data_IF_265643789258
#
_entry.id   IF_265643789258
#
_cell.length_a   1.000
_cell.length_b   1.000
_cell.length_c   1.000
_cell.angle_alpha   90.00
_cell.angle_beta   90.00
_cell.angle_gamma   90.00
#
_symmetry.space_group_name_H-M   'P 1'
#
loop_
_entity.id
_entity.type
_entity.pdbx_description
1 polymer ?
#
# COMPACT_ATOMS: atom_id res chain seq x y z
N UNK A 1 -33.55 12.00 21.06
CA UNK A 1 -32.02 11.31 20.09
C UNK A 1 -31.66 12.32 19.39
N UNK A 2 -30.29 12.77 19.43
CA UNK A 2 -29.36 13.63 18.23
C UNK A 2 -29.62 14.00 17.13
N UNK A 3 -30.07 14.60 15.98
CA UNK A 3 -30.22 14.03 14.71
C UNK A 3 -29.28 14.44 13.78
N UNK A 4 -28.13 15.19 14.63
CA UNK A 4 -27.13 16.18 13.94
C UNK A 4 -25.59 16.22 15.04
N UNK A 5 -24.62 15.75 14.37
CA UNK A 5 -23.26 15.88 15.29
C UNK A 5 -22.69 16.94 14.23
N UNK A 6 -21.82 17.96 14.63
CA UNK A 6 -20.71 19.01 14.25
C UNK A 6 -19.25 18.39 14.12
N UNK A 7 -18.49 17.41 13.32
CA UNK A 7 -17.20 16.79 13.43
C UNK A 7 -16.18 18.06 12.81
N UNK A 8 -14.99 18.20 13.78
CA UNK A 8 -14.34 18.79 13.16
C UNK A 8 -13.33 18.13 12.27
N UNK A 9 -12.91 18.79 11.15
CA UNK A 9 -12.15 18.50 9.84
C UNK A 9 -10.69 18.16 10.04
N UNK A 10 -9.94 18.83 11.21
CA UNK A 10 -8.63 17.79 11.46
C UNK A 10 -8.46 17.37 12.56
N UNK A 11 -9.36 17.57 13.44
CA UNK A 11 -9.00 16.62 14.99
C UNK A 11 -10.21 15.71 15.15
N UNK A 12 -11.38 15.65 14.38
CA UNK A 12 -12.59 14.55 14.34
C UNK A 12 -13.21 14.96 15.63
N UNK A 13 -12.69 15.85 16.77
CA UNK A 13 -13.77 15.94 17.88
C UNK A 13 -15.00 16.83 17.50
N UNK A 14 -16.08 16.20 17.94
CA UNK A 14 -17.61 16.51 17.62
C UNK A 14 -18.21 16.94 18.72
N UNK A 15 -18.94 18.06 18.50
CA UNK A 15 -20.30 18.58 19.44
C UNK A 15 -21.48 18.36 18.62
N UNK A 16 -22.92 18.92 19.75
CA UNK A 16 -24.24 19.12 19.26
C UNK A 16 -24.25 20.77 18.46
N UNK A 17 -23.74 21.23 19.04
CA UNK A 17 -23.50 22.66 19.04
C UNK A 17 -22.78 22.90 16.89
N UNK A 18 -23.28 23.93 16.50
CA UNK A 18 -22.11 24.32 15.35
C UNK A 18 -21.38 25.19 15.98
N UNK A 19 -20.20 24.24 15.65
CA UNK A 19 -18.77 25.10 16.29
C UNK A 19 -18.47 25.29 14.48
N UNK A 20 -18.09 26.41 14.71
CA UNK A 20 -17.60 27.18 12.94
C UNK A 20 -15.98 26.73 12.60
N UNK A 21 -16.29 25.65 12.13
CA UNK A 21 -14.94 25.27 11.33
C UNK A 21 -15.20 25.43 9.55
N UNK A 22 -13.95 26.48 9.54
CA UNK A 22 -14.63 26.54 8.03
C UNK A 22 -14.06 25.77 7.07
N UNK A 23 -14.84 25.09 6.17
CA UNK A 23 -14.10 23.58 5.52
C UNK A 23 -14.78 25.27 3.86
N UNK A 24 -13.12 25.06 3.51
CA UNK A 24 -13.45 25.56 1.78
C UNK A 24 -13.33 24.18 0.99
N UNK A 25 -14.33 23.71 0.49
CA UNK A 25 -14.76 22.47 -0.20
C UNK A 25 -14.19 22.92 -2.24
N UNK A 26 -12.93 22.93 -2.06
CA UNK A 26 -12.19 23.09 -3.11
C UNK A 26 -11.23 21.97 -3.42
N UNK A 27 -11.37 20.73 -4.13
CA UNK A 27 -10.87 19.60 -4.44
C UNK A 27 -10.25 20.42 -5.65
N UNK A 28 -9.06 20.83 -6.11
CA UNK A 28 -8.46 20.59 -7.81
C UNK A 28 -7.30 19.83 -7.61
N UNK A 29 -7.37 18.71 -9.45
CA UNK A 29 -6.71 18.50 -9.53
C UNK A 29 -5.16 18.80 -9.29
N UNK A 30 -5.16 19.83 -8.92
CA UNK A 30 -3.71 20.12 -8.89
C UNK A 30 -3.20 20.16 -7.19
N UNK A 31 -3.97 19.65 -6.42
CA UNK A 31 -2.94 19.25 -4.85
C UNK A 31 -2.24 17.83 -4.85
N UNK A 32 -1.78 17.61 -3.92
CA UNK A 32 -0.75 16.70 -3.17
C UNK A 32 -1.72 15.57 -2.50
N UNK A 33 -1.24 14.19 -2.78
CA UNK A 33 -1.64 13.29 -1.89
C UNK A 33 -0.75 12.86 -1.22
N UNK A 34 -1.13 12.48 -0.09
CA UNK A 34 0.04 12.34 0.97
C UNK A 34 -0.94 11.21 2.15
N UNK A 35 0.14 9.84 2.36
CA UNK A 35 -0.56 9.12 3.76
C UNK A 35 0.30 9.12 5.16
N UNK A 36 -0.19 9.51 5.84
CA UNK A 36 0.34 9.97 7.15
C UNK A 36 0.32 8.92 8.22
N UNK A 37 0.78 8.53 8.89
CA UNK A 37 0.84 7.52 10.06
C UNK A 37 1.14 8.09 11.11
N UNK A 38 -0.48 7.50 11.87
CA UNK A 38 -0.87 7.87 13.40
C UNK A 38 -0.88 6.78 14.39
N UNK A 39 0.39 6.73 15.63
CA UNK A 39 -0.02 5.44 16.38
C UNK A 39 -1.00 5.64 17.64
N UNK A 40 -2.11 5.03 17.80
CA UNK A 40 -3.15 4.78 18.24
C UNK A 40 -2.63 4.84 20.69
N UNK A 41 -1.80 4.46 20.14
CA UNK A 41 -1.20 4.59 21.70
C UNK A 41 -0.63 5.91 21.96
N UNK A 42 -0.10 6.96 21.37
CA UNK A 42 0.36 8.16 21.50
C UNK A 42 -0.79 9.44 21.12
N UNK A 43 -1.90 9.39 20.00
CA UNK A 43 -3.00 10.20 19.61
C UNK A 43 -3.87 9.59 20.20
N UNK A 44 -4.39 9.01 21.03
CA UNK A 44 -5.36 8.46 21.82
C UNK A 44 -6.61 8.84 21.47
N UNK A 45 -7.01 10.33 21.97
CA UNK A 45 -7.92 10.83 21.95
C UNK A 45 -8.41 11.00 20.49
N UNK A 46 -7.78 11.63 19.61
CA UNK A 46 -7.34 11.75 18.33
C UNK A 46 -8.14 10.35 17.36
N UNK A 47 -7.44 9.17 17.64
CA UNK A 47 -7.77 7.94 16.68
C UNK A 47 -9.02 7.60 17.69
N UNK A 48 -9.52 7.22 18.86
CA UNK A 48 -10.71 7.45 19.51
C UNK A 48 -11.76 8.22 18.62
N UNK A 49 -11.77 9.51 18.36
CA UNK A 49 -12.60 10.36 17.43
C UNK A 49 -12.63 9.93 16.17
N UNK A 50 -12.04 9.25 15.66
CA UNK A 50 -11.42 9.07 14.21
C UNK A 50 -11.96 7.84 13.94
N UNK A 51 -12.09 6.83 14.83
CA UNK A 51 -12.38 5.51 14.93
C UNK A 51 -14.30 5.60 15.05
N UNK A 52 -14.59 6.21 15.56
CA UNK A 52 -16.18 6.44 16.45
C UNK A 52 -16.61 7.30 15.13
N UNK A 53 -15.95 8.15 14.62
CA UNK A 53 -16.39 8.63 13.08
C UNK A 53 -16.32 7.89 12.32
N UNK A 54 -15.52 6.91 11.69
CA UNK A 54 -15.19 5.98 10.63
C UNK A 54 -16.54 5.08 10.85
N UNK A 55 -17.09 4.61 12.54
CA UNK A 55 -18.26 3.44 12.57
C UNK A 55 -19.61 4.36 12.09
N UNK A 56 -19.77 5.08 11.89
CA UNK A 56 -20.96 5.67 10.76
C UNK A 56 -20.95 5.30 9.45
N UNK A 57 -20.03 4.85 8.94
CA UNK A 57 -19.48 4.24 7.39
C UNK A 57 -18.66 2.65 7.56
N UNK A 58 -18.73 2.47 8.25
CA UNK A 58 -18.14 0.94 8.68
C UNK A 58 -18.97 0.25 9.70
N UNK A 59 -20.15 -0.93 9.18
CA UNK A 59 -21.01 -1.90 10.00
C UNK A 59 -19.89 -2.56 10.81
N UNK A 60 -19.13 -3.42 10.16
CA UNK A 60 -18.32 -4.13 10.81
C UNK A 60 -17.07 -4.02 12.26
N UNK A 61 -17.00 -2.44 12.12
CA UNK A 61 -16.00 -1.62 12.61
C UNK A 61 -16.33 -2.25 14.22
N UNK A 62 -15.80 -3.10 14.80
CA UNK A 62 -16.06 -3.54 16.52
C UNK A 62 -15.48 -2.64 17.56
N UNK A 63 -14.11 -1.80 17.16
CA UNK A 63 -13.03 -1.47 18.61
C UNK A 63 -13.14 0.03 17.63
N UNK A 64 -13.39 0.67 18.71
CA UNK A 64 -13.29 2.23 18.76
C UNK A 64 -13.22 2.99 20.12
N UNK A 65 -12.29 2.45 20.89
CA UNK A 65 -11.97 2.84 22.05
C UNK A 65 -10.61 2.43 22.36
N UNK A 66 -10.47 1.28 22.64
CA UNK A 66 -9.21 0.36 22.26
C UNK A 66 -8.34 0.84 21.21
N UNK A 67 -7.81 1.85 21.03
CA UNK A 67 -6.94 1.99 19.70
C UNK A 67 -5.54 2.40 20.09
N UNK A 68 -4.86 1.84 21.19
CA UNK A 68 -3.72 1.46 21.41
C UNK A 68 -2.69 0.50 20.60
N UNK A 69 -3.58 -0.63 20.29
CA UNK A 69 -3.07 -1.70 19.51
C UNK A 69 -2.75 -1.17 17.92
N UNK A 70 -3.22 0.09 16.97
CA UNK A 70 -3.16 -0.07 16.11
C UNK A 70 -2.32 1.29 15.92
N UNK A 71 -1.73 1.31 14.65
CA UNK A 71 -1.59 2.39 13.68
C UNK A 71 -2.43 2.41 12.68
N UNK A 72 -2.65 3.78 12.33
CA UNK A 72 -3.71 4.52 11.90
C UNK A 72 -2.54 5.53 10.80
N UNK A 73 -3.11 4.85 9.10
CA UNK A 73 -2.48 5.45 8.19
C UNK A 73 -3.75 6.24 7.53
N UNK A 74 -3.54 7.50 7.25
CA UNK A 74 -4.07 8.80 6.52
C UNK A 74 -4.34 9.20 5.81
N UNK A 75 -5.18 9.15 4.71
CA UNK A 75 -4.61 9.54 3.58
C UNK A 75 -5.56 11.05 3.15
N UNK A 76 -4.24 11.72 2.80
CA UNK A 76 -4.61 12.88 3.73
C UNK A 76 -4.34 13.93 1.78
N UNK A 77 -5.30 14.81 1.33
CA UNK A 77 -5.08 15.56 0.12
C UNK A 77 -4.89 17.28 0.57
N UNK A 78 -3.57 17.79 0.13
CA UNK A 78 -3.09 19.16 0.57
C UNK A 78 -3.32 19.80 -0.67
N UNK A 79 -4.50 20.44 -0.36
CA UNK A 79 -4.26 22.06 -1.58
C UNK A 79 -3.12 21.98 -2.05
N UNK A 80 -2.91 22.70 -3.49
CA UNK A 80 -2.14 23.78 -3.80
C UNK A 80 -1.78 25.73 -3.26
N UNK A 81 -0.85 25.89 -2.78
CA UNK A 81 -0.94 26.93 -1.75
C UNK A 81 -1.54 28.48 -2.74
N UNK A 82 -2.40 29.21 -2.11
CA UNK A 82 -2.92 30.07 -3.27
C UNK A 82 -2.21 30.85 -4.21
N UNK A 83 -2.47 31.53 -5.21
CA UNK A 83 -1.74 32.78 -6.19
C UNK A 83 -0.86 33.56 -5.25
N UNK A 84 -1.43 33.92 -4.31
CA UNK A 84 -1.00 35.02 -3.52
C UNK A 84 -0.16 34.05 -2.27
N UNK A 85 0.93 33.76 -2.06
CA UNK A 85 1.35 33.07 -0.74
C UNK A 85 1.91 33.95 0.47
N UNK A 86 1.55 35.23 0.34
CA UNK A 86 2.28 36.56 1.32
C UNK A 86 0.77 36.63 2.06
N UNK A 87 0.02 36.04 3.19
CA UNK A 87 -0.56 36.52 4.13
C UNK A 87 -0.17 37.98 4.64
N UNK A 88 -1.14 38.56 4.39
CA UNK A 88 -0.79 40.22 4.92
C UNK A 88 -1.81 39.98 6.20
N UNK A 89 -0.55 40.52 7.26
CA UNK A 89 -0.69 40.17 8.51
C UNK A 89 -1.84 41.03 8.79
N UNK A 90 -2.69 40.51 9.56
CA UNK A 90 -4.06 41.21 9.94
C UNK A 90 -5.36 41.52 8.93
N UNK A 91 -5.00 41.03 7.68
CA UNK A 91 -6.07 41.20 6.79
C UNK A 91 -6.96 40.02 6.67
N UNK A 92 -8.44 40.44 7.18
CA UNK A 92 -9.55 38.89 6.96
C UNK A 92 -9.43 38.90 5.62
N UNK A 93 -9.05 38.96 4.35
CA UNK A 93 -9.04 38.65 3.12
C UNK A 93 -7.78 38.13 2.88
N UNK A 94 -7.27 37.40 3.47
CA UNK A 94 -6.01 36.60 3.36
C UNK A 94 -6.10 35.62 3.18
N UNK A 95 -5.88 35.05 2.09
CA UNK A 95 -6.38 33.22 1.83
C UNK A 95 -5.75 32.48 2.64
N UNK A 96 -6.05 31.92 3.76
CA UNK A 96 -5.59 30.69 4.76
C UNK A 96 -4.72 30.14 4.45
N UNK A 97 -3.89 29.76 4.74
CA UNK A 97 -2.70 28.83 4.36
C UNK A 97 -3.70 27.49 4.00
N UNK A 98 -3.33 26.61 2.90
CA UNK A 98 -3.51 24.85 2.36
C UNK A 98 -3.86 24.15 3.19
N UNK A 99 -4.91 23.66 4.48
CA UNK A 99 -5.07 22.90 5.13
C UNK A 99 -5.29 21.78 5.00
N UNK A 100 -4.49 20.28 4.89
CA UNK A 100 -4.34 19.35 4.66
C UNK A 100 -5.67 18.45 4.79
N UNK A 101 -6.45 18.04 4.41
CA UNK A 101 -7.60 17.42 4.12
C UNK A 101 -7.55 15.74 4.43
N UNK A 102 -7.91 15.30 5.78
CA UNK A 102 -8.22 13.78 6.08
C UNK A 102 -9.50 13.14 4.86
N UNK A 103 -9.22 12.51 3.88
CA UNK A 103 -9.92 12.16 3.06
C UNK A 103 -10.71 10.78 2.97
N UNK A 104 -9.52 9.58 3.90
CA UNK A 104 -9.46 8.43 4.11
C UNK A 104 -8.63 7.96 5.11
N UNK A 105 -8.83 6.78 5.59
CA UNK A 105 -7.78 5.94 6.20
C UNK A 105 -8.05 4.24 6.24
N UNK A 106 -6.82 3.56 6.51
CA UNK A 106 -6.72 2.56 7.14
C UNK A 106 -6.17 2.00 8.39
N UNK A 107 -6.61 1.08 9.24
CA UNK A 107 -5.78 1.14 10.17
C UNK A 107 -5.37 -0.67 10.26
N UNK A 108 -4.08 -0.75 10.95
CA UNK A 108 -3.23 -2.02 11.02
C UNK A 108 -3.06 -2.04 12.16
N UNK A 109 -2.95 -3.55 12.78
CA UNK A 109 -2.70 -4.06 14.30
C UNK A 109 -1.25 -3.83 14.31
N UNK A 110 -0.89 -3.42 15.11
CA UNK A 110 0.67 -3.73 15.87
C UNK A 110 1.35 -4.90 16.04
N UNK A 111 0.52 -5.94 16.16
CA UNK A 111 0.42 -6.89 16.54
C UNK A 111 -0.79 -8.08 15.92
N UNK A 112 -0.97 -8.58 14.70
CA UNK A 112 -1.61 -8.77 14.59
C UNK A 112 -1.40 -10.87 14.25
N UNK A 113 -2.33 -11.73 14.79
CA UNK A 113 -1.80 -12.90 14.62
C UNK A 113 -2.40 -14.30 13.96
N UNK A 114 -3.06 -12.97 12.94
CA UNK A 114 -3.38 -13.61 11.81
C UNK A 114 -3.05 -13.05 10.59
N UNK A 115 -1.95 -12.42 10.34
CA UNK A 115 -1.19 -11.67 9.43
C UNK A 115 -1.78 -10.78 8.30
N UNK A 116 -2.89 -9.99 9.03
CA UNK A 116 -3.76 -8.90 8.89
C UNK A 116 -2.77 -7.38 8.26
N UNK A 117 -2.84 -7.20 7.26
CA UNK A 117 -1.94 -6.44 6.85
C UNK A 117 -2.97 -4.55 7.28
N UNK A 118 -4.09 -4.98 7.31
CA UNK A 118 -5.52 -3.89 7.13
C UNK A 118 -6.39 -4.38 7.83
N UNK A 119 -6.97 -3.53 8.65
CA UNK A 119 -8.06 -4.09 9.80
C UNK A 119 -9.31 -3.28 9.35
N UNK A 120 -9.26 -2.16 9.31
CA UNK A 120 -10.33 -0.96 8.43
C UNK A 120 -10.12 -0.37 7.37
N UNK A 121 -10.46 -0.29 6.75
CA UNK A 121 -10.28 0.52 5.37
C UNK A 121 -11.66 1.47 4.86
N UNK A 122 -11.24 3.02 4.69
CA UNK A 122 -12.48 3.75 4.58
C UNK A 122 -11.73 4.79 3.56
N UNK A 123 -12.76 5.47 2.56
CA UNK A 123 -12.39 6.41 1.75
C UNK A 123 -13.85 7.37 2.61
N UNK A 124 -13.50 8.46 2.29
CA UNK A 124 -14.75 9.23 3.18
C UNK A 124 -15.87 9.24 2.29
N UNK A 125 -17.23 9.37 2.25
CA UNK A 125 -18.06 8.97 1.25
C UNK A 125 -17.76 10.47 -0.15
N UNK A 126 -17.97 11.58 0.23
CA UNK A 126 -17.12 12.93 -0.54
C UNK A 126 -16.60 12.51 -1.48
N UNK A 127 -15.01 11.56 -1.13
CA UNK A 127 -13.74 11.34 -1.37
C UNK A 127 -13.94 9.90 -2.39
N UNK A 128 -14.79 9.17 -2.12
CA UNK A 128 -15.28 8.02 -3.08
C UNK A 128 -15.00 7.83 -4.33
N UNK A 129 -14.79 6.54 -4.88
CA UNK A 129 -14.89 6.78 -6.73
C UNK A 129 -13.72 7.46 -7.35
N UNK A 130 -12.67 7.51 -6.87
CA UNK A 130 -11.38 8.41 -7.41
C UNK A 130 -10.40 7.68 -7.29
N UNK A 131 -10.40 6.44 -7.17
CA UNK A 131 -9.45 5.59 -7.33
C UNK A 131 -8.73 5.36 -6.11
N UNK A 132 -9.29 6.20 -4.68
CA UNK A 132 -8.27 6.48 -3.39
C UNK A 132 -8.24 5.17 -2.75
N UNK A 133 -9.13 4.52 -3.01
CA UNK A 133 -9.36 3.03 -1.98
C UNK A 133 -7.57 2.13 -2.66
N UNK A 134 -7.38 2.06 -4.07
CA UNK A 134 -6.57 1.48 -4.47
C UNK A 134 -5.39 2.02 -3.80
N UNK A 135 -4.87 3.33 -3.56
CA UNK A 135 -3.67 3.56 -3.14
C UNK A 135 -3.56 3.75 -1.77
N UNK A 136 -4.79 3.48 -0.97
CA UNK A 136 -5.00 2.88 0.58
C UNK A 136 -4.59 1.16 0.07
N UNK A 137 -5.16 0.45 -0.31
CA UNK A 137 -4.43 -0.79 -0.48
C UNK A 137 -3.21 -1.10 -0.98
N UNK A 138 -2.45 0.00 -2.13
CA UNK A 138 -1.09 -0.13 -2.45
C UNK A 138 -0.52 -0.17 -1.24
N UNK A 139 -0.75 1.33 -0.86
CA UNK A 139 -0.13 1.47 0.57
C UNK A 139 0.24 0.09 1.52
N UNK A 140 -0.97 -0.48 2.00
CA UNK A 140 -0.80 -1.59 2.98
C UNK A 140 -0.11 -2.94 2.57
N UNK A 141 0.05 -3.07 1.56
CA UNK A 141 0.77 -4.13 0.63
C UNK A 141 2.67 -3.66 0.33
N UNK A 142 2.39 -2.32 0.41
CA UNK A 142 4.06 -2.08 0.25
C UNK A 142 4.66 -2.13 1.63
N UNK A 143 3.48 -1.68 2.88
CA UNK A 143 4.06 -1.80 4.28
C UNK A 143 4.49 -3.43 4.53
N UNK A 144 3.65 -4.28 3.65
CA UNK A 144 3.56 -5.70 3.96
C UNK A 144 4.93 -6.25 3.23
N UNK A 145 5.45 -5.90 2.35
CA UNK A 145 6.97 -5.86 1.81
C UNK A 145 8.09 -5.35 2.52
N UNK A 146 8.45 -4.21 3.08
CA UNK A 146 9.10 -3.72 4.20
C UNK A 146 8.89 -4.33 5.11
N UNK A 147 8.37 -4.87 5.60
CA UNK A 147 7.87 -5.48 7.41
C UNK A 147 8.41 -6.95 6.93
N UNK A 148 8.89 -7.08 5.57
CA UNK A 148 8.96 -8.87 5.71
C UNK A 148 7.42 -9.78 6.21
N UNK A 149 6.02 -8.97 6.25
CA UNK A 149 4.85 -9.78 6.31
C UNK A 149 4.02 -9.64 5.22
N UNK A 150 3.78 -11.08 4.84
CA UNK A 150 3.33 -11.43 3.78
C UNK A 150 1.52 -11.56 4.51
N UNK A 151 0.32 -10.76 4.01
CA UNK A 151 -1.25 -10.88 4.71
C UNK A 151 -1.68 -9.95 3.65
N UNK A 152 -3.17 -9.68 4.26
CA UNK A 152 -4.01 -9.33 3.69
C UNK A 152 -5.00 -8.96 4.43
N UNK A 153 -6.80 -8.29 4.23
CA UNK A 153 -7.27 -7.98 4.89
C UNK A 153 -8.12 -8.26 5.57
N UNK A 154 -8.32 -8.23 7.04
CA UNK A 154 -9.15 -8.35 8.37
C UNK A 154 -10.53 -8.55 7.32
N UNK A 155 -10.92 -9.89 7.49
CA UNK A 155 -12.14 -10.41 7.46
C UNK A 155 -13.26 -10.35 8.27
N UNK A 156 -14.49 -10.23 8.40
CA UNK A 156 -15.26 -10.16 6.63
C UNK A 156 -15.08 -9.02 6.25
N UNK A 157 -14.86 -8.62 4.74
CA UNK A 157 -14.62 -7.49 4.20
C UNK A 157 -15.86 -6.99 3.41
N UNK A 158 -16.30 -5.78 3.66
CA UNK A 158 -17.82 -5.30 3.17
C UNK A 158 -17.41 -5.44 1.61
N UNK A 159 -18.92 -5.56 1.30
CA UNK A 159 -19.24 -5.63 -0.61
C UNK A 159 -18.31 -4.56 -1.50
N UNK A 160 -18.02 -3.41 -1.14
CA UNK A 160 -17.63 -2.35 -1.56
C UNK A 160 -16.04 -2.72 -1.75
N UNK A 161 -15.97 -3.26 -0.23
CA UNK A 161 -14.14 -3.91 -0.19
C UNK A 161 -13.69 -4.59 -1.12
N UNK A 162 -14.48 -6.07 -0.99
CA UNK A 162 -14.77 -7.05 -1.77
C UNK A 162 -14.32 -6.65 -3.32
N UNK A 163 -15.12 -6.07 -3.74
CA UNK A 163 -15.03 -5.36 -5.42
C UNK A 163 -13.68 -4.40 -5.23
N UNK A 164 -12.83 -3.69 -4.10
CA UNK A 164 -12.21 -2.74 -4.40
C UNK A 164 -10.84 -4.05 -4.40
N UNK A 165 -10.48 -5.06 -3.06
CA UNK A 165 -9.74 -5.87 -3.54
C UNK A 165 -9.45 -6.68 -4.74
N UNK A 166 -10.70 -6.78 -5.35
CA UNK A 166 -10.67 -8.16 -6.46
C UNK A 166 -9.83 -7.18 -7.38
N UNK A 167 -10.47 -5.77 -7.66
CA UNK A 167 -9.85 -4.82 -8.75
C UNK A 167 -8.47 -4.47 -8.84
N UNK A 168 -8.26 -4.65 -7.69
CA UNK A 168 -6.65 -4.11 -7.19
C UNK A 168 -6.07 -5.68 -7.21
N UNK A 169 -5.89 -6.52 -6.58
CA UNK A 169 -4.96 -7.89 -6.99
C UNK A 169 -5.31 -8.03 -8.54
N UNK A 170 -6.57 -7.91 -9.22
CA UNK A 170 -6.45 -8.75 -10.58
C UNK A 170 -5.47 -7.77 -11.43
N UNK A 171 -5.31 -5.89 -11.44
CA UNK A 171 -4.27 -5.35 -11.37
C UNK A 171 -2.93 -5.99 -11.53
N UNK A 172 -2.89 -6.10 -10.10
CA UNK A 172 -1.61 -6.08 -9.46
C UNK A 172 -0.52 -7.52 -9.97
N UNK A 173 -2.07 -9.04 -10.04
CA UNK A 173 -1.30 -10.57 -11.07
C UNK A 173 -1.50 -10.26 -12.33
N UNK A 174 -2.49 -9.48 -12.84
CA UNK A 174 -2.43 -9.22 -14.36
C UNK A 174 -0.84 -8.66 -14.92
N UNK A 175 -0.44 -7.22 -13.91
CA UNK A 175 0.64 -6.55 -14.02
C UNK A 175 2.22 -7.88 -14.35
N UNK A 176 1.98 -8.69 -13.30
CA UNK A 176 2.86 -9.50 -13.19
C UNK A 176 2.87 -10.81 -14.09
N UNK A 177 1.86 -11.03 -14.30
CA UNK A 177 1.67 -12.41 -15.56
C UNK A 177 2.17 -12.12 -17.05
N UNK A 178 2.13 -10.35 -16.82
CA UNK A 178 2.11 -10.06 -18.14
C UNK A 178 3.68 -9.77 -18.64
N UNK A 179 4.42 -9.52 -17.14
CA UNK A 179 5.97 -9.17 -17.46
C UNK A 179 6.39 -10.42 -17.23
N UNK A 180 6.39 -11.47 -17.41
CA UNK A 180 7.01 -12.69 -17.62
C UNK A 180 7.69 -13.17 -18.68
N UNK A 181 8.69 -13.80 -18.69
CA UNK A 181 9.26 -13.92 -20.07
C UNK A 181 8.01 -15.11 -20.68
N UNK A 182 8.08 -15.07 -21.47
CA UNK A 182 7.53 -16.90 -22.34
C UNK A 182 9.12 -17.56 -22.43
N UNK A 183 9.13 -18.57 -22.10
CA UNK A 183 10.26 -19.34 -22.61
C UNK A 183 10.51 -19.47 -24.43
N UNK A 184 11.48 -19.00 -24.78
CA UNK A 184 11.63 -19.20 -26.09
C UNK A 184 12.48 -20.19 -26.64
N UNK A 185 12.44 -21.47 -25.89
CA UNK A 185 13.28 -22.85 -25.65
C UNK A 185 11.98 -23.12 -27.30
N UNK A 186 12.64 -24.14 -28.02
CA UNK A 186 11.97 -25.21 -29.27
C UNK A 186 11.30 -25.75 -27.96
N UNK A 187 9.36 -25.71 -28.87
CA UNK A 187 8.60 -26.51 -28.36
C UNK A 187 8.29 -27.79 -29.11
N UNK A 188 8.90 -28.88 -28.21
CA UNK A 188 8.95 -29.94 -28.98
C UNK A 188 7.47 -30.75 -29.73
N UNK A 189 6.22 -30.01 -29.11
CA UNK A 189 4.95 -30.49 -30.05
C UNK A 189 4.24 -29.17 -30.97
N UNK A 190 4.91 -28.30 -31.62
CA UNK A 190 3.98 -27.09 -31.87
C UNK A 190 3.05 -26.28 -31.88
N UNK A 191 2.58 -26.70 -30.42
CA UNK A 191 1.47 -26.15 -30.12
C UNK A 191 1.78 -24.56 -29.50
N UNK A 192 0.08 -23.68 -29.06
CA UNK A 192 0.58 -22.56 -28.71
C UNK A 192 1.29 -22.66 -26.92
N UNK A 193 2.68 -21.78 -27.27
CA UNK A 193 3.62 -21.91 -25.84
C UNK A 193 2.92 -21.51 -24.45
N UNK A 194 2.97 -22.02 -23.66
CA UNK A 194 2.08 -22.42 -22.62
C UNK A 194 2.73 -21.62 -21.28
N UNK A 195 2.38 -20.30 -20.81
CA UNK A 195 3.20 -20.29 -19.69
C UNK A 195 2.58 -20.58 -18.41
N UNK A 196 2.85 -21.47 -17.40
CA UNK A 196 2.68 -21.93 -16.31
C UNK A 196 3.46 -21.28 -15.23
N UNK A 197 2.92 -20.89 -14.30
CA UNK A 197 2.66 -20.30 -12.89
C UNK A 197 2.68 -21.01 -12.03
N UNK A 198 3.48 -21.44 -10.51
CA UNK A 198 3.03 -21.52 -9.31
C UNK A 198 2.55 -20.25 -8.92
N UNK A 199 1.71 -21.15 -8.43
CA UNK A 199 0.80 -19.97 -7.27
C UNK A 199 1.63 -19.06 -6.09
N UNK A 200 2.46 -20.25 -5.49
CA UNK A 200 3.97 -19.06 -4.57
C UNK A 200 4.44 -18.64 -5.27
N UNK A 201 4.93 -18.52 -6.47
CA UNK A 201 5.63 -17.28 -7.10
C UNK A 201 4.71 -16.52 -7.59
N UNK A 202 3.43 -16.66 -7.79
CA UNK A 202 2.51 -15.59 -8.38
C UNK A 202 2.55 -14.61 -6.37
N UNK A 203 2.43 -14.81 -5.49
CA UNK A 203 2.34 -14.64 -4.00
C UNK A 203 3.64 -13.82 -3.49
N UNK A 204 4.75 -14.15 -4.01
CA UNK A 204 5.73 -13.74 -3.49
C UNK A 204 6.38 -12.16 -4.38
N UNK A 205 5.45 -12.58 -5.95
CA UNK A 205 6.33 -11.31 -6.65
C UNK A 205 4.86 -10.40 -6.25
N UNK A 206 3.90 -10.72 -5.96
CA UNK A 206 2.71 -9.77 -6.13
C UNK A 206 2.12 -9.28 -4.11
N UNK A 207 2.68 -10.14 -3.28
CA UNK A 207 2.67 -9.94 -1.86
C UNK A 207 1.47 -10.52 -1.28
N UNK A 208 0.58 -10.78 -2.62
CA UNK A 208 -0.91 -10.93 -1.93
C UNK A 208 -0.97 -12.84 -1.25
N UNK A 209 -1.76 -12.85 -0.73
CA UNK A 209 -1.47 -14.21 -0.18
C UNK A 209 -2.21 -15.30 -1.02
N UNK A 210 -1.41 -16.69 -1.04
CA UNK A 210 -1.75 -17.67 -2.03
C UNK A 210 -3.25 -17.90 -2.23
N UNK A 211 -4.04 -18.07 -1.44
CA UNK A 211 -5.54 -18.10 -1.45
C UNK A 211 -6.33 -17.28 -2.21
N UNK A 212 -5.51 -16.14 -2.51
CA UNK A 212 -6.46 -14.87 -2.57
C UNK A 212 -5.74 -14.81 -3.86
N UNK A 213 -4.65 -14.96 -4.28
CA UNK A 213 -3.91 -15.05 -5.47
C UNK A 213 -4.69 -16.45 -6.46
N UNK A 214 -5.08 -17.47 -5.73
CA UNK A 214 -5.47 -18.42 -6.61
C UNK A 214 -6.90 -17.97 -6.95
N UNK A 215 -7.59 -17.57 -5.67
CA UNK A 215 -8.73 -16.88 -6.41
C UNK A 215 -9.06 -15.61 -7.23
N UNK A 216 -8.26 -14.68 -7.44
CA UNK A 216 -8.22 -13.77 -8.00
C UNK A 216 -7.99 -14.47 -9.52
N UNK A 217 -7.35 -15.49 -9.95
CA UNK A 217 -6.94 -16.07 -11.49
C UNK A 217 -8.09 -17.01 -11.28
N UNK A 218 -8.59 -17.79 -11.23
CA UNK A 218 -10.17 -18.21 -11.19
C UNK A 218 -11.23 -17.41 -11.61
N UNK A 219 -11.31 -15.96 -10.49
CA UNK A 219 -12.44 -15.23 -10.67
C UNK A 219 -12.17 -14.67 -12.66
N UNK A 220 -11.02 -14.29 -12.67
CA UNK A 220 -10.54 -13.68 -13.53
C UNK A 220 -10.82 -14.97 -15.29
N UNK A 221 -11.06 -16.25 -14.93
CA UNK A 221 -11.67 -17.32 -16.08
C UNK A 221 -10.29 -17.20 -17.13
N UNK A 222 -9.00 -17.13 -16.77
CA UNK A 222 -7.67 -16.43 -17.53
C UNK A 222 -7.18 -18.04 -17.49
N UNK A 223 -7.11 -18.95 -16.16
CA UNK A 223 -6.46 -20.11 -15.63
C UNK A 223 -7.46 -21.63 -16.18
N UNK A 224 -6.31 -22.39 -16.42
CA UNK A 224 -6.54 -24.08 -16.46
C UNK A 224 -5.95 -24.74 -15.48
N UNK A 225 -6.61 -25.80 -14.72
CA UNK A 225 -5.92 -26.52 -13.54
C UNK A 225 -4.61 -27.32 -14.65
N UNK A 226 -3.91 -26.78 -13.56
CA UNK A 226 -2.73 -27.81 -14.60
C UNK A 226 -1.85 -29.02 -13.63
N UNK A 227 -3.23 -29.03 -12.71
CA UNK A 227 -2.89 -30.37 -11.35
C UNK A 227 -1.63 -29.64 -10.46
N UNK A 228 -1.03 -30.44 -9.90
CA UNK A 228 -0.13 -30.45 -8.82
C UNK A 228 1.19 -31.07 -9.55
N UNK A 229 2.29 -30.36 -10.13
CA UNK A 229 3.81 -30.93 -10.63
C UNK A 229 4.96 -30.15 -9.72
N UNK A 230 5.96 -30.66 -10.34
CA UNK A 230 7.24 -29.95 -9.61
C UNK A 230 7.72 -28.79 -9.52
N UNK A 231 7.59 -27.98 -8.70
CA UNK A 231 8.07 -26.50 -8.61
C UNK A 231 9.08 -26.31 -9.89
N UNK A 232 9.24 -25.10 -10.06
CA UNK A 232 10.23 -24.20 -11.03
C UNK A 232 11.28 -24.56 -9.57
N UNK A 233 12.84 -25.21 -10.12
CA UNK A 233 14.13 -25.47 -9.25
C UNK A 233 14.27 -23.93 -9.04
N UNK A 234 14.30 -23.82 -7.23
CA UNK A 234 14.87 -22.27 -6.62
C UNK A 234 15.84 -22.36 -7.33
N UNK A 235 15.77 -21.13 -7.84
CA UNK A 235 16.80 -19.64 -8.16
C UNK A 235 18.06 -20.00 -6.88
N UNK A 236 19.35 -20.25 -7.09
CA UNK A 236 20.10 -20.47 -5.78
C UNK A 236 20.65 -18.80 -6.09
N UNK A 237 21.06 -18.68 -4.70
CA UNK A 237 22.14 -17.15 -4.54
C UNK A 237 23.22 -17.00 -5.75
N UNK A 238 23.77 -18.18 -6.60
CA UNK A 238 24.39 -18.15 -7.82
C UNK A 238 23.62 -17.87 -8.67
N UNK A 239 22.44 -17.58 -9.15
CA UNK A 239 21.62 -17.08 -10.25
C UNK A 239 21.58 -16.21 -10.66
N UNK A 240 21.02 -15.43 -9.21
CA UNK A 240 20.62 -14.07 -8.65
C UNK A 240 22.12 -13.22 -8.97
N UNK A 241 23.65 -13.13 -9.32
CA UNK A 241 24.64 -12.55 -8.99
C UNK A 241 25.25 -13.06 -10.82
N UNK A 242 24.67 -13.79 -11.27
CA UNK A 242 24.79 -14.41 -12.74
C UNK A 242 23.87 -13.13 -13.62
N UNK A 243 23.51 -12.14 -13.51
CA UNK A 243 22.56 -11.14 -14.38
C UNK A 243 23.66 -9.79 -14.34
N UNK A 244 24.68 -9.91 -13.67
CA UNK A 244 25.62 -8.86 -13.73
C UNK A 244 27.08 -9.01 -13.87
N UNK A 245 27.35 -9.14 -15.32
CA UNK A 245 28.98 -9.71 -15.49
C UNK A 245 29.51 -10.33 -16.37
N UNK A 246 29.04 -10.74 -17.51
CA UNK A 246 30.40 -11.49 -18.47
C UNK A 246 31.32 -10.48 -18.06
N UNK A 247 32.51 -11.52 -17.94
CA UNK A 247 33.48 -11.49 -18.69
C UNK A 247 34.74 -12.53 -17.48
N UNK A 248 35.70 -13.29 -18.07
CA UNK A 248 36.85 -13.94 -18.18
C UNK A 248 36.66 -15.28 -17.35
N UNK A 249 37.18 -16.37 -18.70
CA UNK A 249 38.55 -17.41 -18.40
C UNK A 249 38.43 -18.03 -17.28
N UNK A 250 38.54 -19.49 -18.09
CA UNK A 250 38.71 -20.50 -17.66
C UNK A 250 40.19 -20.83 -16.31
N UNK A 251 39.84 -21.78 -15.45
CA UNK A 251 41.16 -22.72 -14.91
C UNK A 251 40.34 -23.40 -14.32
N UNK A 252 41.07 -25.12 -14.85
CA UNK A 252 40.11 -26.39 -14.66
C UNK A 252 40.91 -26.52 -12.88
N UNK A 253 40.75 -27.15 -12.03
CA UNK A 253 40.78 -27.76 -10.90
C UNK A 253 39.83 -28.90 -11.00
N UNK A 254 40.55 -30.39 -10.48
CA UNK A 254 40.10 -31.31 -10.65
C UNK A 254 39.61 -31.72 -9.51
N UNK A 255 38.73 -31.80 -8.85
CA UNK A 255 37.96 -32.31 -7.20
C UNK A 255 36.87 -33.15 -6.86
N UNK A 256 37.17 -34.15 -6.09
CA UNK A 256 36.36 -35.19 -5.44
C UNK A 256 34.91 -34.97 -5.41
N UNK A 257 33.88 -35.86 -6.43
CA UNK A 257 32.96 -35.44 -5.93
C UNK A 257 32.38 -36.47 -4.66
N UNK A 258 31.13 -34.93 -3.71
CA UNK A 258 30.68 -35.30 -2.54
C UNK A 258 28.99 -35.40 -3.42
N UNK A 259 28.67 -36.55 -3.42
CA UNK A 259 26.84 -36.73 -3.60
C UNK A 259 25.94 -35.78 -2.65
N UNK A 260 26.04 -34.91 -3.82
CA UNK A 260 25.05 -33.85 -3.43
C UNK A 260 23.53 -34.43 -3.70
N UNK A 261 23.18 -34.55 -2.32
CA UNK A 261 21.57 -35.03 -2.12
C UNK A 261 20.49 -34.07 -3.07
N UNK A 262 20.31 -35.03 -3.64
CA UNK A 262 19.36 -34.34 -4.60
C UNK A 262 18.17 -33.54 -3.91
N UNK A 263 18.01 -32.18 -4.34
CA UNK A 263 17.13 -31.28 -3.30
C UNK A 263 15.27 -31.92 -3.78
N UNK A 264 14.83 -32.24 -2.68
CA UNK A 264 13.42 -32.80 -2.87
C UNK A 264 12.75 -32.49 -3.37
N UNK A 265 12.37 -32.95 -5.07
CA UNK A 265 11.31 -31.86 -5.88
C UNK A 265 9.72 -31.67 -5.39
N UNK A 266 9.76 -30.48 -4.17
CA UNK A 266 8.43 -30.25 -3.89
C UNK A 266 7.28 -30.24 -4.56
N UNK A 267 5.99 -31.03 -4.63
CA UNK A 267 4.90 -30.93 -5.05
C UNK A 267 4.46 -29.49 -4.64
N UNK A 268 3.87 -28.53 -6.42
CA UNK A 268 2.63 -27.24 -5.98
C UNK A 268 1.98 -27.25 -6.69
N UNK A 269 0.66 -26.97 -6.82
CA UNK A 269 0.08 -26.22 -7.32
C UNK A 269 -0.07 -25.22 -8.53
N UNK A 270 0.12 -25.90 -9.42
CA UNK A 270 0.00 -25.02 -10.54
C UNK A 270 -0.97 -24.26 -11.89
N UNK A 271 -1.10 -23.36 -12.37
CA UNK A 271 -1.81 -22.67 -13.28
C UNK A 271 -1.26 -22.54 -14.68
N UNK A 272 -1.74 -23.11 -15.68
CA UNK A 272 -1.38 -22.45 -16.86
C UNK A 272 -2.75 -21.21 -17.33
N UNK A 273 -1.34 -20.24 -17.95
CA UNK A 273 -2.44 -19.01 -18.06
C UNK A 273 -2.03 -18.38 -19.83
N UNK A 274 -3.08 -18.26 -20.12
CA UNK A 274 -3.12 -17.69 -21.42
C UNK A 274 -2.88 -15.98 -21.33
N UNK A 275 -2.09 -15.11 -21.49
CA UNK A 275 -1.83 -14.07 -21.47
C UNK A 275 -2.53 -13.16 -22.90
N UNK A 276 -2.95 -13.82 -23.86
CA UNK A 276 -4.01 -12.67 -24.35
C UNK A 276 -4.66 -12.61 -24.02
N UNK A 277 -5.54 -13.78 -22.96
CA UNK A 277 -7.12 -13.65 -22.04
C UNK A 277 -6.70 -12.47 -20.74
N UNK A 278 -5.35 -12.83 -20.47
CA UNK A 278 -4.93 -11.84 -19.54
C UNK A 278 -5.02 -10.18 -20.25
N UNK A 279 -4.43 -9.91 -21.20
CA UNK A 279 -4.81 -8.44 -21.73
C UNK A 279 -6.20 -8.30 -22.26
N UNK A 280 -7.37 -9.75 -22.60
CA UNK A 280 -8.55 -9.15 -22.58
C UNK A 280 -9.42 -8.96 -21.65
N UNK A 281 -9.13 -9.49 -20.33
CA UNK A 281 -9.46 -9.38 -18.94
C UNK A 281 -9.31 -7.72 -18.38
N UNK A 282 -7.60 -7.63 -18.85
CA UNK A 282 -7.73 -5.95 -18.32
C UNK A 282 -8.10 -5.14 -19.10
N UNK A 283 -8.45 -4.93 -20.40
CA UNK A 283 -9.07 -4.08 -21.45
C UNK A 283 -10.77 -3.89 -21.13
N UNK A 284 -11.29 -5.26 -20.66
CA UNK A 284 -12.96 -5.46 -20.67
C UNK A 284 -12.74 -4.96 -19.46
N UNK A 285 -11.77 -5.11 -18.25
CA UNK A 285 -12.27 -4.59 -16.97
C UNK A 285 -12.10 -3.03 -16.96
N UNK A 286 -11.17 -2.37 -17.64
CA UNK A 286 -10.49 -1.27 -17.83
C UNK A 286 -9.31 -1.23 -16.53
N UNK A 287 -8.78 -2.09 -15.92
CA UNK A 287 -7.53 -2.46 -15.32
C UNK A 287 -6.40 -1.53 -15.38
N UNK A 288 -6.41 -0.43 -14.17
CA UNK A 288 -4.67 -0.14 -14.91
C UNK A 288 -3.83 -0.97 -14.32
N UNK A 289 -2.63 -0.54 -14.82
CA UNK A 289 -1.34 -1.77 -15.04
C UNK A 289 -0.01 -1.04 -14.17
N UNK A 290 -0.32 0.53 -13.98
CA UNK A 290 0.37 1.21 -13.23
C UNK A 290 0.46 0.79 -12.10
N UNK A 291 1.82 0.79 -11.17
CA UNK A 291 1.88 1.21 -9.94
C UNK A 291 1.15 1.80 -8.72
N UNK A 292 0.41 1.72 -8.31
CA UNK A 292 -0.39 2.63 -7.28
C UNK A 292 0.36 3.33 -6.20
N UNK A 293 1.47 2.98 -6.03
CA UNK A 293 2.69 3.20 -5.39
C UNK A 293 3.86 2.77 -5.43
N UNK A 294 4.88 4.12 -5.57
CA UNK A 294 6.08 3.94 -5.59
C UNK A 294 6.81 3.81 -4.41
N UNK A 295 8.00 2.75 -4.17
CA UNK A 295 8.11 2.02 -3.40
C UNK A 295 8.92 3.20 -2.59
N UNK A 296 9.80 4.29 -3.47
CA UNK A 296 10.41 5.36 -3.27
C UNK A 296 9.78 6.18 -2.56
N UNK A 297 8.33 6.32 -2.39
CA UNK A 297 7.56 7.04 -1.58
C UNK A 297 7.10 7.39 -0.35
N UNK A 298 7.75 6.29 0.58
CA UNK A 298 7.96 6.17 1.79
C UNK A 298 8.85 7.20 2.20
N UNK A 299 8.86 8.36 2.71
CA UNK A 299 10.17 9.21 3.21
C UNK A 299 9.61 9.32 4.97
N UNK A 300 10.46 9.04 5.59
CA UNK A 300 10.31 9.42 7.18
C UNK A 300 10.45 10.68 7.03
N UNK A 301 9.75 11.90 8.04
CA UNK A 301 9.60 13.12 8.35
C UNK A 301 9.27 14.05 7.20
N UNK A 302 8.17 13.80 6.17
CA UNK A 302 8.12 14.61 5.21
C UNK A 302 7.07 15.08 5.66
N UNK A 303 6.24 15.07 6.14
CA UNK A 303 4.64 15.72 6.85
C UNK A 303 4.93 16.66 7.94
N UNK A 304 6.33 16.62 8.30
CA UNK A 304 6.69 17.40 9.59
C UNK A 304 8.03 18.17 8.94
N UNK A 305 7.87 18.86 8.23
CA UNK A 305 9.37 19.44 8.22
C UNK A 305 10.07 20.94 9.59
N UNK A 306 10.64 19.97 10.52
CA UNK A 306 11.44 20.57 11.44
C UNK A 306 11.55 22.10 10.92
N UNK A 307 11.30 23.42 11.62
CA UNK A 307 11.41 24.56 11.40
C UNK A 307 13.11 24.44 11.49
N UNK A 308 13.61 24.82 10.35
CA UNK A 308 14.82 25.39 10.22
C UNK A 308 15.02 26.49 11.18
N UNK A 309 15.77 26.35 12.11
CA UNK A 309 16.95 27.10 13.16
C UNK A 309 16.21 28.41 13.51
N UNK A 310 15.94 28.20 15.12
CA UNK A 310 16.31 28.86 15.75
C UNK A 310 17.79 29.30 16.13
N UNK A 311 18.73 30.05 15.79
CA UNK A 311 20.13 30.05 15.90
C UNK A 311 20.48 29.39 17.24
N UNK A 312 22.21 28.91 17.13
CA UNK A 312 22.71 28.40 18.67
C UNK A 312 22.90 29.48 19.04
N UNK A 313 23.08 30.04 20.41
CA UNK A 313 23.04 31.00 21.07
C UNK A 313 24.60 31.00 21.35
N UNK A 314 24.83 32.45 20.97
CA UNK A 314 26.48 32.78 20.99
C UNK A 314 26.58 32.83 22.59
N UNK A 315 27.73 32.52 23.06
CA UNK A 315 28.20 33.00 24.39
C UNK A 315 28.43 34.06 24.09
N UNK A 316 28.06 35.06 24.51
CA UNK A 316 28.44 36.29 25.10
C UNK A 316 29.77 36.21 26.38
N UNK A 317 30.98 35.87 26.07
CA UNK A 317 32.23 36.02 26.58
C UNK A 317 32.27 37.45 27.37
N UNK A 318 31.68 37.48 28.56
CA UNK A 318 31.35 39.02 29.23
C UNK A 318 33.26 38.57 30.10
N UNK A 319 33.94 39.85 29.57
CA UNK A 319 35.25 40.29 30.00
C UNK A 319 35.83 41.41 30.19
N UNK A 320 35.68 42.07 31.77
CA UNK A 320 36.02 43.10 32.15
C UNK A 320 35.25 43.70 33.42
N UNK A 321 35.61 43.30 34.65
CA UNK A 321 36.77 44.22 35.05
C UNK A 321 36.44 45.45 35.96
N UNK A 322 35.71 45.93 36.97
CA UNK A 322 36.66 46.85 38.05
C UNK A 322 35.66 46.79 39.32
N UNK A 323 36.60 47.06 40.42
CA UNK A 323 36.52 47.29 41.87
C UNK A 323 36.32 45.88 42.76
#
# INVERSE_FOLDING_TARGET
MLNRLYVCPSCFKYSREIVAWYVEETVQDEGEWSIWEVDGEVDRLFCQNLSLFAKLFLDNKSVFFDVGAFNYFLLVYTPPPPPNPHPIPNDPNSAPEPRPQITGLFSKEKLSWDNNNLACILVFPPWQRKGLGALLMGASYEISRREGLLGGPEKPISDLGKKGYMRFWAGEIARWLLSLKVDQGPDHDGGPRETIVDIKECSEATWIAPDDCLFVLRDMGIVEDAGVGPGKPEKTAADEAGEEGEEKQSDQHNGQGSAAEKPEVKLVPRVRVDKAAVRRYVATHRLSLEKVCDPDGFVEGYAMKPESGAGSGEEQTDGGSDE
#
